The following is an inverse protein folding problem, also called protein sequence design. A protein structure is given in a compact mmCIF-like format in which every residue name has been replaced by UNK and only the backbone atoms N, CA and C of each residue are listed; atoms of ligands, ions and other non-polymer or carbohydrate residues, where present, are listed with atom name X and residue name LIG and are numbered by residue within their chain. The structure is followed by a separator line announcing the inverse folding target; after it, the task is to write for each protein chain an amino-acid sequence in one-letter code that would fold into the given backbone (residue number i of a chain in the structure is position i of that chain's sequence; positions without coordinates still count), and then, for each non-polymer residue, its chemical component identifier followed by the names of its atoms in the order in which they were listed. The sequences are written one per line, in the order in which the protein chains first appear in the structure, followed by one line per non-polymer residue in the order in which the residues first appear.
data_IF_431701970673
#
_entry.id   IF_431701970673
#
_cell.length_a   1.000
_cell.length_b   1.000
_cell.length_c   1.000
_cell.angle_alpha   90.00
_cell.angle_beta   90.00
_cell.angle_gamma   90.00
#
_symmetry.space_group_name_H-M   'P 1'
#
loop_
_entity.id
_entity.type
_entity.pdbx_description
1 polymer ?
#
# COMPACT_ATOMS: atom_id res chain seq x y z
N UNK A 1 16.92 -4.66 12.51
CA UNK A 1 17.52 -4.43 10.84
C UNK A 1 16.77 -2.95 10.29
N UNK A 2 17.59 -2.04 9.87
CA UNK A 2 17.19 -0.68 9.20
C UNK A 2 17.15 -0.99 7.89
N UNK A 3 15.71 -0.87 7.45
CA UNK A 3 15.46 -1.03 5.74
C UNK A 3 15.23 0.63 5.52
N UNK A 4 16.00 0.83 3.93
CA UNK A 4 15.22 1.91 3.72
C UNK A 4 14.53 1.56 2.53
N UNK A 5 13.08 2.64 2.44
CA UNK A 5 12.38 2.33 1.18
C UNK A 5 11.83 3.55 0.59
N UNK A 6 11.49 3.92 -0.62
CA UNK A 6 10.77 4.96 -1.06
C UNK A 6 10.65 4.64 -2.62
N UNK A 7 10.09 5.92 -2.96
CA UNK A 7 10.00 5.67 -4.38
C UNK A 7 9.94 7.29 -4.83
N UNK A 8 10.83 7.32 -6.96
CA UNK A 8 10.40 8.76 -6.85
C UNK A 8 9.47 8.17 -8.62
N UNK A 9 8.19 8.48 -9.05
CA UNK A 9 7.78 7.91 -10.15
C UNK A 9 7.19 9.42 -10.70
N UNK A 10 7.34 9.64 -12.06
CA UNK A 10 7.25 10.39 -13.08
C UNK A 10 5.64 9.75 -13.95
N UNK A 11 4.86 10.11 -14.06
CA UNK A 11 3.65 9.98 -14.77
C UNK A 11 3.11 11.36 -15.87
N UNK A 12 3.56 10.69 -16.81
CA UNK A 12 2.80 11.74 -17.80
C UNK A 12 1.43 11.85 -18.00
N UNK A 13 0.93 12.96 -18.81
CA UNK A 13 -0.69 12.75 -19.06
C UNK A 13 -0.79 14.06 -19.96
N UNK A 14 -1.91 13.27 -21.03
CA UNK A 14 -1.77 14.13 -21.81
C UNK A 14 -3.02 15.30 -21.56
N UNK A 15 -3.96 14.56 -20.77
CA UNK A 15 -5.19 15.42 -19.77
C UNK A 15 -5.05 14.76 -18.62
N UNK A 16 -5.86 16.01 -17.71
CA UNK A 16 -5.86 15.95 -16.61
C UNK A 16 -6.27 14.35 -16.31
N UNK A 17 -5.81 13.56 -15.01
CA UNK A 17 -6.11 12.05 -14.95
C UNK A 17 -6.12 11.79 -13.65
N UNK A 18 -7.08 11.23 -13.34
CA UNK A 18 -7.11 10.82 -11.56
C UNK A 18 -6.80 9.28 -11.51
N UNK A 19 -5.24 9.90 -10.31
CA UNK A 19 -4.94 8.37 -9.97
C UNK A 19 -5.59 8.16 -8.84
N UNK A 20 -4.93 6.77 -8.40
CA UNK A 20 -5.02 5.85 -7.43
C UNK A 20 -3.92 5.41 -7.29
N UNK A 21 -3.28 5.33 -5.84
CA UNK A 21 -2.02 4.71 -5.87
C UNK A 21 -2.02 4.20 -4.43
N UNK A 22 -1.93 3.01 -4.27
CA UNK A 22 -1.36 2.06 -3.31
C UNK A 22 0.20 2.28 -3.32
N UNK A 23 0.63 2.59 -2.51
CA UNK A 23 2.22 2.97 -2.14
C UNK A 23 2.43 2.90 -1.31
N UNK A 24 1.72 3.37 0.13
CA UNK A 24 1.93 3.37 1.68
C UNK A 24 2.70 2.19 1.93
N UNK A 25 3.24 1.97 2.97
CA UNK A 25 3.93 0.75 4.16
C UNK A 25 2.47 0.51 4.64
N UNK A 26 2.47 -0.97 4.83
CA UNK A 26 0.61 -1.52 5.34
C UNK A 26 0.88 -0.94 6.43
N UNK A 27 -0.63 -0.74 7.15
CA UNK A 27 -1.30 -0.28 8.59
C UNK A 27 -0.24 -0.91 9.23
N UNK A 28 -0.07 -2.52 9.53
CA UNK A 28 0.35 -3.21 10.63
C UNK A 28 2.17 -2.84 10.79
N UNK A 29 2.50 -2.18 9.92
CA UNK A 29 3.84 -2.04 9.74
C UNK A 29 4.35 -0.41 10.13
N UNK A 30 3.50 0.14 10.25
CA UNK A 30 3.27 2.08 10.64
C UNK A 30 4.26 2.46 11.89
N UNK A 31 3.94 1.19 13.08
CA UNK A 31 4.70 1.46 14.18
C UNK A 31 6.25 1.00 14.10
N UNK A 32 6.74 0.39 12.99
CA UNK A 32 8.04 0.07 12.65
C UNK A 32 8.86 1.46 11.97
N UNK A 33 8.16 2.17 11.47
CA UNK A 33 8.77 3.66 10.53
C UNK A 33 9.38 4.18 11.68
N UNK A 34 10.69 4.44 11.61
CA UNK A 34 11.64 5.28 12.27
C UNK A 34 11.54 6.44 11.58
N UNK A 35 11.70 6.56 10.81
CA UNK A 35 11.52 8.04 9.59
C UNK A 35 10.66 8.03 8.47
N UNK A 36 10.11 9.13 7.80
CA UNK A 36 9.80 9.29 7.30
C UNK A 36 9.28 10.58 6.30
N UNK A 37 9.29 10.67 4.81
CA UNK A 37 8.99 11.96 4.42
C UNK A 37 7.22 12.12 4.10
N UNK A 38 6.71 12.99 3.79
CA UNK A 38 5.39 13.04 3.56
C UNK A 38 5.32 12.73 1.86
N UNK A 39 4.47 12.39 1.60
CA UNK A 39 4.06 12.16 0.28
C UNK A 39 4.71 13.73 -0.38
N UNK A 40 4.77 13.65 -1.39
CA UNK A 40 5.30 14.80 -2.18
C UNK A 40 4.93 14.16 -3.50
N UNK A 41 3.75 15.73 -4.30
CA UNK A 41 3.80 15.74 -5.58
C UNK A 41 4.00 17.19 -6.17
N UNK A 42 4.48 16.69 -7.55
CA UNK A 42 5.26 17.98 -8.23
C UNK A 42 4.79 18.10 -9.33
N UNK A 43 4.04 19.06 -9.92
CA UNK A 43 3.48 20.00 -9.12
C UNK A 43 2.28 19.79 -7.88
N UNK A 44 2.40 20.61 -6.93
CA UNK A 44 1.49 20.00 -5.78
C UNK A 44 -0.16 19.76 -5.93
N UNK A 45 -0.53 19.23 -5.62
CA UNK A 45 -1.78 18.81 -6.01
C UNK A 45 -2.66 18.36 -4.47
N UNK A 46 -3.98 18.77 -4.26
CA UNK A 46 -4.43 17.95 -3.67
C UNK A 46 -4.71 16.64 -3.40
N UNK A 47 -4.60 15.86 -2.44
CA UNK A 47 -4.61 14.05 -2.05
C UNK A 47 -5.11 14.31 -1.11
N UNK A 48 -6.20 13.21 -1.08
CA UNK A 48 -7.30 12.48 -0.50
C UNK A 48 -6.95 11.13 -0.50
N UNK A 49 -7.09 10.29 1.12
CA UNK A 49 -6.38 8.76 1.60
C UNK A 49 -8.42 8.60 2.02
N UNK A 50 -7.73 7.18 1.61
CA UNK A 50 -8.45 5.96 2.46
C UNK A 50 -8.09 5.08 2.12
N UNK A 51 -8.88 4.05 3.10
CA UNK A 51 -8.80 2.37 3.21
C UNK A 51 -9.36 1.63 2.39
N UNK A 52 -9.24 0.81 1.60
CA UNK A 52 -9.51 -0.98 1.17
C UNK A 52 -10.14 -1.51 1.60
N UNK A 53 -10.99 -2.52 1.41
CA UNK A 53 -11.54 -3.14 1.81
C UNK A 53 -10.04 -4.55 2.33
N UNK A 54 -9.20 -4.75 1.58
CA UNK A 54 -7.80 -5.30 1.62
C UNK A 54 -6.97 -5.00 2.86
N UNK A 55 -7.33 -3.68 3.35
CA UNK A 55 -6.34 -2.78 4.42
C UNK A 55 -5.22 -2.12 3.72
N UNK A 56 -5.50 -1.94 2.36
CA UNK A 56 -4.51 -1.24 1.88
C UNK A 56 -4.64 0.87 1.93
N UNK A 57 -3.61 1.49 2.76
CA UNK A 57 -3.96 2.52 2.24
C UNK A 57 -3.87 3.43 0.59
N UNK A 58 -4.77 4.12 0.45
CA UNK A 58 -4.92 3.97 -1.25
C UNK A 58 -4.71 5.51 -0.78
N UNK A 59 -4.22 6.52 -1.70
CA UNK A 59 -4.25 8.05 -2.35
C UNK A 59 -4.92 8.06 -3.43
N UNK A 60 -5.44 9.16 -3.32
CA UNK A 60 -6.72 9.76 -4.67
C UNK A 60 -5.99 11.30 -5.11
N UNK A 61 -5.51 11.51 -6.13
CA UNK A 61 -5.44 12.53 -6.64
C UNK A 61 -5.41 12.91 -8.37
N UNK A 62 -5.21 14.30 -8.89
CA UNK A 62 -5.65 14.33 -10.19
C UNK A 62 -4.34 14.91 -10.83
N UNK A 63 -3.10 14.08 -11.30
CA UNK A 63 -2.40 14.53 -11.93
C UNK A 63 -2.61 15.19 -13.45
N UNK A 64 -1.99 16.66 -13.29
CA UNK A 64 -2.46 17.13 -14.45
C UNK A 64 -2.16 17.30 -15.88
N UNK A 65 -2.61 17.81 -16.86
CA UNK A 65 -2.02 17.49 -18.20
C UNK A 65 -0.45 18.24 -18.04
N UNK A 66 0.56 17.25 -18.67
CA UNK A 66 1.61 17.26 -18.36
C UNK A 66 2.43 16.36 -17.63
N UNK A 67 1.59 15.75 -16.58
CA UNK A 67 1.90 14.87 -15.48
C UNK A 67 2.19 15.15 -14.69
N UNK A 68 2.84 14.60 -13.36
CA UNK A 68 2.86 14.74 -12.26
C UNK A 68 4.27 13.88 -12.01
N UNK A 69 5.15 14.46 -10.47
CA UNK A 69 6.00 13.52 -9.91
C UNK A 69 5.46 13.41 -8.62
N UNK A 70 5.61 12.33 -7.91
CA UNK A 70 5.35 11.80 -6.65
C UNK A 70 6.81 11.24 -5.96
N UNK A 71 6.61 11.54 -4.77
CA UNK A 71 8.05 11.01 -4.02
C UNK A 71 7.58 10.70 -2.33
N UNK A 72 8.54 9.23 -2.29
CA UNK A 72 8.23 9.37 -0.81
C UNK A 72 9.52 8.41 -0.52
N UNK A 73 9.79 8.73 0.89
CA UNK A 73 11.22 8.02 1.30
C UNK A 73 10.71 7.80 2.63
N UNK A 74 11.23 6.42 3.52
CA UNK A 74 11.00 6.06 4.81
C UNK A 74 12.28 4.96 5.29
N UNK A 75 12.62 4.80 6.41
CA UNK A 75 13.17 3.82 7.37
C UNK A 75 12.80 3.24 8.05
N UNK A 76 12.60 1.74 7.80
CA UNK A 76 11.38 1.16 8.29
C UNK A 76 12.62 -0.07 9.60
N UNK A 77 12.75 -0.02 10.93
CA UNK A 77 13.03 -1.17 11.78
C UNK A 77 12.11 -2.67 11.50
N UNK A 78 13.04 -3.59 10.65
CA UNK A 78 12.41 -4.59 10.69
C UNK A 78 12.99 -5.85 11.28
N UNK A 79 12.46 -7.29 11.97
CA UNK A 79 13.08 -7.81 13.00
C UNK A 79 14.52 -8.53 11.87
N UNK A 80 13.99 -8.67 10.37
CA UNK A 80 14.93 -9.52 9.72
C UNK A 80 14.59 -10.88 9.75
N UNK A 81 14.17 -11.70 10.72
CA UNK A 81 13.49 -12.90 10.95
C UNK A 81 12.41 -13.37 9.85
N UNK A 82 11.99 -14.50 9.47
CA UNK A 82 11.03 -15.03 8.65
C UNK A 82 9.91 -14.93 9.16
N UNK A 83 8.82 -14.74 8.40
CA UNK A 83 7.67 -14.74 9.34
C UNK A 83 7.13 -16.12 10.05
N UNK A 84 6.25 -16.47 11.17
CA UNK A 84 6.38 -18.01 11.47
C UNK A 84 5.65 -18.58 11.23
N UNK A 85 5.86 -19.84 11.09
CA UNK A 85 5.78 -21.40 10.26
C UNK A 85 5.26 -22.23 11.38
N UNK A 86 3.68 -22.15 11.38
CA UNK A 86 2.95 -23.02 12.36
C UNK A 86 3.59 -24.31 11.96
N UNK A 87 3.76 -25.16 11.41
CA UNK A 87 3.75 -26.82 10.68
C UNK A 87 2.97 -27.58 11.77
N UNK A 88 2.41 -27.16 12.49
CA UNK A 88 0.66 -28.14 13.05
C UNK A 88 -0.34 -27.21 12.60
N UNK A 89 -0.49 -26.29 12.04
CA UNK A 89 -1.28 -25.57 11.94
C UNK A 89 -2.39 -26.65 10.75
N UNK A 90 -3.75 -26.67 11.24
CA UNK A 90 -4.86 -27.50 10.30
C UNK A 90 -5.47 -26.59 9.29
N UNK A 91 -6.00 -26.87 8.23
CA UNK A 91 -6.55 -26.34 7.44
C UNK A 91 -8.30 -25.81 8.35
N UNK A 92 -8.53 -24.86 7.93
CA UNK A 92 -9.65 -24.25 8.79
C UNK A 92 -11.23 -24.72 8.01
N UNK A 93 -12.27 -25.45 8.18
CA UNK A 93 -13.51 -25.50 7.12
C UNK A 93 -14.07 -24.00 7.25
N UNK A 94 -14.39 -24.23 6.09
CA UNK A 94 -15.34 -22.93 5.61
C UNK A 94 -16.04 -22.39 6.44
N UNK A 95 -17.17 -22.98 7.37
CA UNK A 95 -18.06 -22.82 8.00
C UNK A 95 -17.65 -22.07 9.64
N UNK A 96 -16.08 -22.64 9.73
CA UNK A 96 -15.41 -21.68 10.60
C UNK A 96 -14.81 -20.57 10.73
N UNK A 97 -14.57 -20.06 9.38
CA UNK A 97 -13.59 -19.26 8.91
C UNK A 97 -14.26 -17.96 9.40
N UNK A 98 -13.45 -16.94 9.40
CA UNK A 98 -13.78 -15.60 10.34
C UNK A 98 -14.79 -14.95 8.22
N UNK A 99 -15.71 -14.06 8.84
CA UNK A 99 -16.32 -13.35 7.55
C UNK A 99 -15.23 -12.64 6.53
N UNK A 100 -14.45 -11.94 7.24
CA UNK A 100 -13.49 -11.04 6.74
C UNK A 100 -12.91 -12.06 5.43
N UNK A 101 -12.42 -13.48 6.24
CA UNK A 101 -11.51 -14.05 5.11
C UNK A 101 -12.54 -14.65 3.71
N UNK A 102 -13.34 -14.97 3.88
CA UNK A 102 -14.58 -15.34 3.26
C UNK A 102 -14.12 -14.42 1.35
N UNK A 103 -13.59 -13.56 1.56
CA UNK A 103 -13.59 -12.52 0.31
C UNK A 103 -12.43 -13.49 -0.10
N UNK A 104 -11.59 -13.49 0.32
CA UNK A 104 -10.44 -14.48 -0.34
C UNK A 104 -10.58 -15.50 -1.01
N UNK A 105 -11.25 -16.79 -0.60
CA UNK A 105 -12.05 -17.55 -1.47
C UNK A 105 -13.06 -17.25 -2.88
N UNK A 106 -13.03 -15.92 -3.07
CA UNK A 106 -13.91 -15.68 -4.49
C UNK A 106 -13.04 -16.11 -5.79
N UNK A 107 -13.51 -16.45 -6.45
CA UNK A 107 -12.53 -16.11 -7.98
C UNK A 107 -12.12 -14.80 -8.44
N UNK A 108 -11.40 -14.58 -8.64
CA UNK A 108 -10.93 -12.98 -9.01
C UNK A 108 -10.57 -12.87 -10.52
N UNK A 109 -10.22 -11.63 -10.96
CA UNK A 109 -10.12 -11.36 -12.05
C UNK A 109 -8.86 -12.02 -12.91
N UNK A 110 -8.05 -11.99 -11.86
CA UNK A 110 -6.68 -12.90 -12.55
C UNK A 110 -6.08 -14.25 -12.02
N UNK A 111 -7.20 -14.84 -10.98
CA UNK A 111 -7.24 -16.30 -10.25
C UNK A 111 -8.06 -16.37 -10.45
#
# INVERSE_FOLDING_TARGET
MHIRLGYEIAIECSAPTPVISMLDVNGDRQFQIQRQTRFLTTPNVPVSTYEDSFGNTCRRFMAPAGGIRILYDAVIEDSGLPDEVNTLANETPVERLPNEALIYLLGSRYC
#
